data_IF_937526648289
#
_entry.id   IF_937526648289
#
_cell.length_a   1.000
_cell.length_b   1.000
_cell.length_c   1.000
_cell.angle_alpha   90.00
_cell.angle_beta   90.00
_cell.angle_gamma   90.00
#
_symmetry.space_group_name_H-M   'P 1'
#
loop_
_entity.id
_entity.type
_entity.pdbx_description
1 polymer ?
#
# COMPACT_ATOMS: atom_id res chain seq x y z
N UNK A 1 -0.41 -19.02 -12.85
CA UNK A 1 0.02 -18.38 -12.03
C UNK A 1 -0.18 -16.61 -12.02
N UNK A 2 -0.85 -16.27 -11.60
CA UNK A 2 -1.28 -14.60 -11.67
C UNK A 2 -0.88 -13.33 -11.34
N UNK A 3 -0.04 -13.59 -10.10
CA UNK A 3 0.39 -12.19 -9.57
C UNK A 3 1.59 -11.97 -10.09
N UNK A 4 1.92 -10.84 -10.85
CA UNK A 4 3.38 -9.94 -11.59
C UNK A 4 3.52 -9.27 -10.14
N UNK A 5 4.91 -9.39 -9.92
CA UNK A 5 5.67 -8.36 -8.90
C UNK A 5 6.56 -7.52 -9.89
N UNK A 6 6.34 -5.84 -10.06
CA UNK A 6 6.32 -4.78 -10.13
C UNK A 6 7.28 -3.65 -9.09
N UNK A 7 7.58 -2.99 -9.65
CA UNK A 7 8.27 -1.76 -8.86
C UNK A 7 8.32 -0.37 -9.95
N UNK A 8 7.38 0.41 -9.29
CA UNK A 8 7.60 2.01 -9.17
C UNK A 8 7.57 2.97 -8.45
N UNK A 9 8.08 4.16 -8.88
CA UNK A 9 8.96 5.26 -7.83
C UNK A 9 8.37 6.70 -8.41
N UNK A 10 8.06 7.15 -7.14
CA UNK A 10 7.43 8.54 -7.34
C UNK A 10 7.46 9.23 -6.02
N UNK A 11 6.64 10.39 -6.37
CA UNK A 11 6.10 10.84 -4.98
C UNK A 11 4.41 10.41 -4.74
N UNK A 12 4.51 10.53 -3.38
CA UNK A 12 3.07 10.27 -2.90
C UNK A 12 1.94 11.31 -2.96
N UNK A 13 0.88 10.95 -3.84
CA UNK A 13 0.25 12.00 -3.71
C UNK A 13 -1.38 12.09 -3.04
N UNK A 14 -1.45 10.61 -2.53
CA UNK A 14 -2.55 10.13 -1.68
C UNK A 14 -1.95 8.91 -0.66
N UNK A 15 -2.60 9.15 0.42
CA UNK A 15 -2.10 8.30 1.97
C UNK A 15 -3.09 8.10 2.56
N UNK A 16 -3.66 7.28 2.74
CA UNK A 16 -5.13 6.95 3.40
C UNK A 16 -4.84 5.39 4.26
N UNK A 17 -5.47 6.02 6.15
CA UNK A 17 -5.38 4.66 6.86
C UNK A 17 -6.82 4.81 7.12
N UNK A 18 -7.55 3.64 7.25
CA UNK A 18 -9.03 3.29 7.97
C UNK A 18 -8.74 2.31 8.44
N UNK A 19 -9.79 1.92 9.94
CA UNK A 19 -9.32 1.14 10.89
C UNK A 19 -10.78 0.24 10.86
N UNK A 20 -10.79 -0.36 11.65
CA UNK A 20 -11.55 -1.89 11.99
C UNK A 20 -12.71 -1.08 12.02
N UNK A 21 -14.18 -1.44 11.41
CA UNK A 21 -15.58 -1.01 11.84
C UNK A 21 -16.10 0.22 11.30
N UNK A 22 -14.99 0.72 10.42
CA UNK A 22 -15.01 2.06 9.15
C UNK A 22 -16.45 2.12 8.46
N UNK A 23 -16.81 0.60 8.22
CA UNK A 23 -18.12 0.38 7.11
C UNK A 23 -17.04 0.57 5.26
N UNK A 24 -15.80 0.16 5.49
CA UNK A 24 -15.14 0.13 4.59
C UNK A 24 -14.55 -1.24 3.84
N UNK A 25 -14.47 -2.12 3.24
CA UNK A 25 -13.99 -3.77 2.44
C UNK A 25 -15.40 -4.32 2.62
N UNK A 26 -15.14 -5.68 2.22
CA UNK A 26 -16.33 -6.61 2.62
C UNK A 26 -16.66 -6.66 3.80
N UNK A 27 -17.84 -7.22 4.20
CA UNK A 27 -18.60 -7.56 5.57
C UNK A 27 -17.99 -8.58 6.32
N UNK A 28 -17.21 -9.43 5.60
CA UNK A 28 -16.55 -10.51 6.35
C UNK A 28 -15.17 -10.44 6.34
N UNK A 29 -14.65 -9.39 6.03
CA UNK A 29 -13.29 -9.06 6.69
C UNK A 29 -12.75 -7.79 7.19
N UNK A 30 -12.56 -8.16 8.45
CA UNK A 30 -12.14 -8.03 9.80
C UNK A 30 -10.56 -7.32 9.70
N UNK A 31 -10.50 -6.24 8.48
CA UNK A 31 -9.18 -5.87 8.59
C UNK A 31 -8.94 -4.48 10.11
N UNK A 32 -8.36 -5.19 10.49
CA UNK A 32 -7.80 -3.51 11.81
C UNK A 32 -7.49 -2.85 11.09
N UNK A 33 -6.51 -2.25 9.98
CA UNK A 33 -6.27 -1.12 9.35
C UNK A 33 -6.17 -1.41 8.01
N UNK A 34 -6.32 -0.77 6.97
CA UNK A 34 -5.97 -0.69 5.80
C UNK A 34 -5.31 0.54 5.09
N UNK A 35 -4.19 0.60 4.44
CA UNK A 35 -3.45 1.50 4.32
C UNK A 35 -3.36 1.36 2.43
N UNK A 36 -3.66 2.66 2.24
CA UNK A 36 -3.84 3.21 0.34
C UNK A 36 -3.01 3.93 0.38
N UNK A 37 -2.49 3.97 -0.79
CA UNK A 37 -1.48 4.71 -1.61
C UNK A 37 -0.94 5.49 -3.13
N UNK A 38 -1.17 6.55 -3.40
CA UNK A 38 -0.99 6.67 -4.99
C UNK A 38 0.16 7.17 -5.04
N UNK A 39 0.94 7.17 -6.23
CA UNK A 39 2.06 7.66 -6.81
C UNK A 39 1.91 8.75 -8.06
N UNK A 40 2.33 9.88 -8.33
CA UNK A 40 2.22 10.50 -8.84
C UNK A 40 2.81 9.61 -10.34
N UNK A 41 3.64 8.93 -11.10
CA UNK A 41 3.92 8.03 -11.37
C UNK A 41 2.57 7.76 -12.38
N UNK A 42 1.83 6.86 -10.86
CA UNK A 42 0.47 5.99 -11.37
C UNK A 42 -0.36 6.38 -10.92
N UNK A 43 -0.74 7.02 -11.61
CA UNK A 43 -2.30 8.49 -10.83
C UNK A 43 -3.17 7.31 -10.86
N UNK A 44 -3.73 6.59 -11.76
CA UNK A 44 -4.79 5.42 -11.11
C UNK A 44 -4.64 4.41 -10.78
N UNK A 45 -3.37 3.94 -10.67
CA UNK A 45 -3.68 2.67 -9.32
C UNK A 45 -3.32 2.87 -8.16
N UNK A 46 -3.98 2.37 -7.13
CA UNK A 46 -3.82 2.43 -5.63
C UNK A 46 -3.09 1.11 -5.47
N UNK A 47 -1.88 1.43 -4.36
CA UNK A 47 -1.69 0.40 -3.91
C UNK A 47 -1.60 0.52 -2.37
N UNK A 48 -1.65 -1.16 -1.90
CA UNK A 48 -1.83 -0.51 0.01
C UNK A 48 -1.19 -2.11 0.88
N UNK A 49 -2.14 -1.77 1.58
CA UNK A 49 -1.82 -3.33 2.41
C UNK A 49 -2.52 -3.25 3.91
N UNK A 50 -2.45 -4.26 4.47
CA UNK A 50 -3.62 -4.67 5.54
C UNK A 50 -2.16 -4.81 6.89
N UNK A 51 -2.89 -3.76 7.76
CA UNK A 51 -2.68 -3.89 9.16
C UNK A 51 -3.19 -5.10 9.93
N UNK A 52 -2.27 -6.38 10.32
CA UNK A 52 -3.78 -7.29 10.82
C UNK A 52 -2.50 -7.92 12.31
N UNK A 53 -3.28 -7.84 13.17
CA UNK A 53 -2.81 -8.39 14.81
C UNK A 53 -2.06 -9.78 14.12
N UNK A 54 -0.87 -9.78 12.89
CA UNK A 54 0.16 -11.21 12.42
C UNK A 54 1.28 -11.36 12.73
N UNK A 55 1.79 -11.93 12.39
CA UNK A 55 2.99 -12.17 12.18
C UNK A 55 3.74 -11.10 11.66
N UNK A 56 2.97 -10.05 10.43
CA UNK A 56 3.43 -9.81 9.35
C UNK A 56 3.37 -7.64 9.83
N UNK A 57 2.65 -7.61 11.34
CA UNK A 57 2.22 -6.41 11.22
C UNK A 57 3.71 -5.71 12.30
N UNK A 58 4.61 -6.13 12.17
CA UNK A 58 5.94 -4.91 12.76
C UNK A 58 6.39 -4.20 11.39
N UNK A 59 6.45 -5.17 10.32
CA UNK A 59 7.12 -5.24 8.99
C UNK A 59 5.86 -4.02 8.06
N UNK A 60 4.81 -4.39 8.63
CA UNK A 60 3.92 -3.41 7.48
C UNK A 60 3.62 -2.05 8.32
N UNK A 61 3.28 -2.00 9.69
CA UNK A 61 3.67 -1.10 10.58
C UNK A 61 4.94 0.30 10.36
N UNK A 62 6.03 -0.80 9.65
CA UNK A 62 7.37 0.03 9.17
C UNK A 62 7.12 0.50 8.05
N UNK A 63 6.55 0.22 7.28
CA UNK A 63 5.90 0.45 5.78
C UNK A 63 5.45 1.44 5.79
N UNK A 64 4.08 1.59 6.68
CA UNK A 64 3.65 2.88 6.51
C UNK A 64 4.53 3.96 7.45
N UNK A 65 5.13 4.06 8.65
CA UNK A 65 6.19 5.06 8.93
C UNK A 65 6.86 5.40 8.02
N UNK A 66 7.06 4.71 6.84
CA UNK A 66 7.93 5.56 5.65
C UNK A 66 7.22 6.24 4.99
N UNK A 67 6.05 5.57 4.66
CA UNK A 67 5.02 6.32 3.59
C UNK A 67 4.59 7.59 4.32
N UNK A 68 4.40 7.55 5.62
CA UNK A 68 3.94 9.04 6.47
C UNK A 68 5.09 9.99 6.16
N UNK A 69 6.62 9.29 6.40
CA UNK A 69 7.73 10.49 6.25
C UNK A 69 7.90 10.93 4.92
N UNK A 70 7.28 10.05 3.92
CA UNK A 70 7.74 10.33 2.47
C UNK A 70 6.94 11.48 2.72
N UNK A 71 5.12 11.32 2.51
CA UNK A 71 4.40 12.00 2.34
C UNK A 71 4.58 13.50 2.83
N UNK A 72 5.04 13.62 3.96
CA UNK A 72 5.52 14.57 4.67
C UNK A 72 5.85 15.71 4.41
N UNK A 73 7.24 15.03 3.54
CA UNK A 73 8.33 15.75 3.48
C UNK A 73 8.83 16.05 1.84
N UNK A 74 7.39 15.10 1.27
CA UNK A 74 7.60 14.70 -0.14
C UNK A 74 8.94 14.67 -1.15
N UNK A 75 8.91 13.02 -0.28
CA UNK A 75 10.96 12.09 -0.76
C UNK A 75 9.77 11.54 -1.52
N UNK A 76 10.92 11.03 -2.22
CA UNK A 76 10.73 10.09 -3.97
C UNK A 76 10.62 8.49 -3.20
N UNK A 77 9.64 8.17 -3.50
CA UNK A 77 9.77 6.33 -2.98
C UNK A 77 9.50 5.49 -3.48
N UNK A 78 10.23 3.96 -3.45
CA UNK A 78 10.32 3.32 -4.15
C UNK A 78 9.12 1.76 -3.65
N UNK A 79 8.54 1.68 -4.39
CA UNK A 79 6.95 0.45 -3.83
C UNK A 79 7.42 -0.86 -4.88
N UNK A 80 7.68 -1.56 -4.16
CA UNK A 80 7.53 -3.00 -4.80
C UNK A 80 6.02 -3.50 -4.18
N UNK A 81 6.01 -3.88 -5.42
CA UNK A 81 4.22 -4.57 -5.20
C UNK A 81 3.93 -5.88 -5.98
N UNK A 82 2.87 -6.44 -5.66
CA UNK A 82 2.33 -7.51 -6.71
C UNK A 82 0.63 -7.21 -6.85
N UNK A 83 0.38 -7.63 -7.90
CA UNK A 83 -0.64 -7.86 -8.84
C UNK A 83 -1.46 -8.87 -9.27
N UNK A 84 -2.71 -9.15 -9.27
CA UNK A 84 -3.06 -10.56 -9.24
C UNK A 84 -4.16 -9.94 -10.76
N UNK A 85 -3.09 -9.79 -12.04
CA UNK A 85 -4.35 -9.27 -13.27
C UNK A 85 -4.56 -9.87 -13.80
N UNK A 86 -4.62 -11.74 -13.73
CA UNK A 86 -5.51 -13.37 -14.49
C UNK A 86 -6.91 -12.79 -13.39
N UNK A 87 -6.97 -12.20 -12.20
CA UNK A 87 -7.98 -11.99 -11.12
C UNK A 87 -8.93 -10.70 -11.75
N UNK A 88 -8.34 -9.91 -12.81
CA UNK A 88 -9.25 -8.29 -13.43
C UNK A 88 -8.49 -7.19 -12.45
N UNK A 89 -7.47 -7.69 -11.14
CA UNK A 89 -6.93 -6.75 -10.14
C UNK A 89 -6.30 -5.76 -10.88
N UNK A 90 -6.71 -4.51 -10.41
CA UNK A 90 -5.97 -2.75 -10.89
C UNK A 90 -4.96 -2.63 -9.96
N UNK A 91 -5.59 -3.22 -8.92
CA UNK A 91 -4.77 -2.24 -7.56
C UNK A 91 -3.41 -3.25 -7.23
N UNK A 92 -2.45 -3.14 -6.74
CA UNK A 92 -1.54 -4.03 -5.82
C UNK A 92 -1.52 -3.77 -4.57
N UNK A 93 -0.56 -5.14 -3.91
CA UNK A 93 -0.38 -5.25 -3.01
C UNK A 93 1.35 -4.51 -2.31
N UNK A 94 1.39 -4.06 -1.59
CA UNK A 94 2.38 -3.33 -1.25
C UNK A 94 3.57 -4.64 -0.21
N UNK A 95 4.99 -4.54 -0.93
CA UNK A 95 5.42 -5.71 -0.07
C UNK A 95 6.92 -5.30 0.27
N UNK A 96 7.13 -4.05 -0.37
CA UNK A 96 8.50 -3.42 -0.03
C UNK A 96 8.42 -1.72 -0.02
N UNK A 97 8.74 -1.01 0.94
CA UNK A 97 8.70 0.38 0.76
C UNK A 97 10.15 0.69 0.77
N UNK A 98 10.99 1.51 -0.26
CA UNK A 98 12.24 2.49 0.43
C UNK A 98 11.99 3.99 -0.10
N UNK A 99 12.59 4.85 0.61
CA UNK A 99 12.98 6.16 0.17
C UNK A 99 13.86 6.22 -0.76
N UNK A 100 14.23 7.44 -1.02
CA UNK A 100 14.83 7.65 -2.28
C UNK A 100 15.21 9.60 -2.29
N UNK A 101 16.44 9.47 -1.90
CA UNK A 101 16.54 11.20 -2.26
C UNK A 101 16.66 11.80 -3.87
#
# INVERSE_FOLDING_TARGET
MAEKLIQSSGKLTFLRAHDLGSGFGPQSDFIDVEVVAKLDSEPVRAMGFQLRDDKELSARQGMLDLLREAFSRNLTVVLDYSIDLDAGKKNGVILRTALKK
#
